data_IF_777912923446
#
_entry.id   IF_777912923446
#
_cell.length_a   1.000
_cell.length_b   1.000
_cell.length_c   1.000
_cell.angle_alpha   90.00
_cell.angle_beta   90.00
_cell.angle_gamma   90.00
#
_symmetry.space_group_name_H-M   'P 1'
#
loop_
_entity.id
_entity.type
_entity.pdbx_description
1 polymer ?
#
# COMPACT_ATOMS: atom_id res chain seq x y z
N UNK A 1 8.28 5.47 -3.70
CA UNK A 1 8.00 4.16 -2.63
C UNK A 1 6.79 3.55 -3.19
N UNK A 2 7.12 1.82 -3.06
CA UNK A 2 5.89 1.29 -4.18
C UNK A 2 5.39 0.81 -3.08
N UNK A 3 4.00 0.23 -2.77
CA UNK A 3 2.95 0.06 -2.49
C UNK A 3 2.29 -1.13 -3.31
N UNK A 4 2.10 -1.97 -2.34
CA UNK A 4 1.44 -3.37 -3.41
C UNK A 4 0.16 -3.81 -2.26
N UNK A 5 -0.71 -3.91 -2.54
CA UNK A 5 -2.23 -4.44 -1.97
C UNK A 5 -2.27 -5.42 -2.71
N UNK A 6 -2.98 -6.95 -1.53
CA UNK A 6 -3.18 -7.99 -1.72
C UNK A 6 -4.52 -7.57 -1.63
N UNK A 7 -5.71 -8.23 -2.35
CA UNK A 7 -7.03 -7.92 -2.11
C UNK A 7 -7.60 -9.37 -2.04
N UNK A 8 -8.57 -9.79 -1.45
CA UNK A 8 -8.93 -10.75 -1.20
C UNK A 8 -9.97 -10.97 -2.03
N UNK A 9 -9.99 -12.31 -2.87
CA UNK A 9 -10.57 -12.88 -3.94
C UNK A 9 -10.31 -11.95 -5.36
N UNK A 10 -9.32 -11.53 -5.23
CA UNK A 10 -8.97 -10.97 -6.27
C UNK A 10 -7.57 -11.77 -6.79
N UNK A 11 -7.43 -11.81 -8.02
CA UNK A 11 -5.97 -12.86 -8.58
C UNK A 11 -4.66 -12.01 -8.62
N UNK A 12 -4.67 -10.48 -8.49
CA UNK A 12 -3.86 -10.01 -8.99
C UNK A 12 -3.81 -8.89 -8.08
N UNK A 13 -1.79 -8.58 -7.46
CA UNK A 13 -2.23 -7.71 -6.63
C UNK A 13 -2.45 -6.08 -7.05
N UNK A 14 -2.63 -5.38 -6.30
CA UNK A 14 -3.11 -3.77 -6.70
C UNK A 14 -1.51 -3.15 -6.92
N UNK A 15 -0.57 -2.50 -7.53
CA UNK A 15 0.42 -1.88 -7.00
C UNK A 15 0.39 -0.24 -7.64
N UNK A 16 0.73 0.61 -6.81
CA UNK A 16 0.77 2.05 -6.39
C UNK A 16 1.83 2.86 -6.05
N UNK A 17 2.17 3.72 -6.94
CA UNK A 17 3.64 4.40 -6.34
C UNK A 17 3.44 5.36 -5.67
N UNK A 18 3.97 5.71 -4.72
CA UNK A 18 3.30 6.92 -3.71
C UNK A 18 4.67 7.71 -3.88
N UNK A 19 4.46 9.22 -3.72
CA UNK A 19 5.57 9.89 -3.71
C UNK A 19 6.50 10.02 -2.45
N UNK A 20 8.00 9.96 -2.52
CA UNK A 20 8.35 9.74 -1.19
C UNK A 20 8.13 10.87 -0.03
N UNK A 21 7.88 12.15 -0.45
CA UNK A 21 7.59 12.89 0.64
C UNK A 21 6.26 12.98 1.12
N UNK A 22 5.00 11.54 0.62
CA UNK A 22 4.36 11.42 1.39
C UNK A 22 4.15 9.73 2.31
N UNK A 23 5.39 9.73 2.25
CA UNK A 23 5.41 8.06 2.71
C UNK A 23 4.83 7.99 4.46
N UNK A 24 5.51 8.82 5.45
CA UNK A 24 4.95 8.98 6.59
C UNK A 24 3.33 8.77 6.35
N UNK A 25 2.40 9.72 5.82
CA UNK A 25 1.49 9.76 5.78
C UNK A 25 0.75 8.92 5.28
N UNK A 26 1.35 7.96 4.24
CA UNK A 26 0.79 7.06 3.62
C UNK A 26 0.57 6.15 4.17
N UNK A 27 1.72 5.71 4.89
CA UNK A 27 2.11 4.35 5.99
C UNK A 27 0.93 4.42 6.98
N UNK A 28 0.87 5.58 7.44
CA UNK A 28 0.03 5.89 9.15
C UNK A 28 -1.66 5.56 8.04
N UNK A 29 -1.95 5.94 6.82
CA UNK A 29 -2.95 5.37 6.66
C UNK A 29 -2.97 4.09 6.47
N UNK A 30 -2.06 3.48 5.85
CA UNK A 30 -2.47 1.91 5.67
C UNK A 30 -2.04 1.47 6.72
N UNK A 31 -1.68 1.90 7.93
CA UNK A 31 -2.01 1.13 9.39
C UNK A 31 -3.37 1.24 9.81
N UNK A 32 -4.11 2.28 9.62
CA UNK A 32 -5.15 2.79 10.33
C UNK A 32 -5.94 1.69 9.54
N UNK A 33 -5.81 1.69 8.21
CA UNK A 33 -6.58 0.48 6.92
C UNK A 33 -6.66 -0.66 7.89
N UNK A 34 -5.34 -1.32 7.98
CA UNK A 34 -5.46 -2.40 8.89
C UNK A 34 -5.53 -2.90 9.67
N UNK A 35 -5.79 -1.83 10.76
CA UNK A 35 -6.43 -2.12 12.20
C UNK A 35 -8.09 -2.05 12.07
N UNK A 36 -8.38 -1.58 10.99
CA UNK A 36 -9.87 -1.58 10.90
C UNK A 36 -10.37 -0.35 11.42
N UNK A 37 -9.30 1.05 11.78
CA UNK A 37 -9.57 1.99 12.00
C UNK A 37 -10.83 2.84 11.00
N UNK A 38 -10.42 3.08 9.48
CA UNK A 38 -11.21 3.14 8.64
C UNK A 38 -11.69 2.68 7.80
N UNK A 39 -12.60 2.86 6.94
CA UNK A 39 -13.44 1.66 6.02
C UNK A 39 -13.08 1.86 4.79
N UNK A 40 -12.27 2.65 4.65
CA UNK A 40 -11.73 3.06 3.13
C UNK A 40 -10.44 3.57 2.68
N UNK A 41 -9.05 2.45 2.73
CA UNK A 41 -7.80 3.11 2.45
C UNK A 41 -7.66 3.51 0.78
N UNK A 42 -7.65 4.93 1.10
CA UNK A 42 -7.25 5.69 -0.04
C UNK A 42 -5.95 6.07 -0.24
N UNK A 43 -5.37 5.98 -1.47
CA UNK A 43 -4.26 6.54 -1.86
C UNK A 43 -4.41 7.08 -3.39
N UNK A 44 -2.96 8.02 -2.99
CA UNK A 44 -2.52 8.94 -4.41
C UNK A 44 -1.52 8.52 -4.70
N UNK A 45 -1.25 8.06 -6.27
CA UNK A 45 -0.21 7.57 -6.62
C UNK A 45 0.26 8.93 -7.40
N UNK A 46 1.74 8.79 -8.15
CA UNK A 46 2.52 9.71 -8.42
C UNK A 46 2.05 10.70 -9.56
N UNK A 47 0.87 9.69 -10.21
CA UNK A 47 0.48 10.58 -11.35
C UNK A 47 -0.72 10.85 -11.25
N UNK A 48 -1.31 11.39 -9.91
CA UNK A 48 -2.42 12.02 -9.29
C UNK A 48 -3.82 10.97 -9.23
N UNK A 49 -3.51 9.61 -9.97
CA UNK A 49 -4.51 8.87 -9.77
C UNK A 49 -4.76 8.61 -8.06
N UNK A 50 -6.17 8.51 -7.85
CA UNK A 50 -6.77 8.22 -6.53
C UNK A 50 -6.83 6.71 -6.49
N UNK A 51 -6.65 6.15 -5.52
CA UNK A 51 -7.40 4.28 -5.24
C UNK A 51 -7.88 4.29 -4.24
N UNK A 52 -8.89 3.75 -4.30
CA UNK A 52 -9.86 3.72 -2.97
C UNK A 52 -9.81 2.01 -2.50
N UNK A 53 -9.55 1.61 -1.67
CA UNK A 53 -9.47 0.40 -1.29
C UNK A 53 -10.24 -0.22 -0.06
N UNK A 54 -11.66 -1.15 -0.25
CA UNK A 54 -12.20 -0.82 0.70
C UNK A 54 -11.17 -1.85 2.22
N UNK A 55 -11.20 -1.50 3.55
CA UNK A 55 -10.29 -2.02 4.51
C UNK A 55 -10.32 -3.58 4.68
N UNK A 56 -11.63 -3.64 4.53
CA UNK A 56 -12.00 -5.24 5.03
C UNK A 56 -11.83 -6.41 3.99
N UNK A 57 -11.04 -5.24 2.48
CA UNK A 57 -10.89 -6.50 1.67
C UNK A 57 -9.73 -6.76 1.72
N UNK A 58 -8.52 -5.89 2.22
CA UNK A 58 -7.24 -6.33 2.22
C UNK A 58 -6.79 -7.04 2.82
N UNK A 59 -6.32 -8.01 2.42
CA UNK A 59 -5.58 -9.42 2.57
C UNK A 59 -4.08 -9.13 3.47
N UNK A 60 -3.26 -8.49 2.21
CA UNK A 60 -1.93 -7.79 3.05
C UNK A 60 -1.53 -6.28 2.25
N UNK A 61 -0.36 -5.70 2.59
CA UNK A 61 0.22 -4.53 2.22
C UNK A 61 1.75 -4.68 2.05
N UNK A 62 2.35 -4.28 1.25
CA UNK A 62 4.00 -4.69 1.20
C UNK A 62 4.06 -3.26 0.74
N UNK A 63 5.45 -3.12 1.47
CA UNK A 63 5.80 -1.66 1.43
C UNK A 63 7.44 -1.79 0.53
N UNK A 64 7.36 -1.40 -0.44
CA UNK A 64 9.02 -1.18 -0.85
C UNK A 64 9.73 -0.06 -1.02
N UNK A 65 10.96 0.08 -0.86
CA UNK A 65 11.40 1.05 -0.93
C UNK A 65 12.42 0.97 -2.33
N UNK A 66 12.83 2.35 -2.71
CA UNK A 66 13.06 2.11 -4.13
C UNK A 66 14.32 1.69 -3.99
N UNK A 67 15.27 1.80 -3.07
CA UNK A 67 16.70 1.43 -3.22
C UNK A 67 16.62 0.12 -2.47
N UNK A 68 15.24 -0.25 -1.86
CA UNK A 68 15.32 -1.05 -1.76
C UNK A 68 14.97 -2.15 -2.33
N UNK A 69 15.11 -2.19 -2.73
CA UNK A 69 14.75 -2.98 -3.49
C UNK A 69 15.69 -4.18 -2.90
N UNK A 70 16.69 -4.28 -2.26
CA UNK A 70 16.81 -4.93 -1.61
C UNK A 70 16.02 -5.65 -1.23
N UNK A 71 15.16 -5.99 -1.08
CA UNK A 71 14.83 -6.58 -0.51
C UNK A 71 14.97 -7.65 0.21
N UNK A 72 15.81 -7.64 0.62
CA UNK A 72 16.09 -8.78 1.29
C UNK A 72 16.00 -9.39 2.28
N UNK A 73 15.84 -9.75 2.09
CA UNK A 73 15.50 -10.24 2.84
C UNK A 73 15.00 -10.73 3.36
N UNK A 74 14.62 -11.47 3.41
CA UNK A 74 13.56 -11.48 3.71
C UNK A 74 13.51 -12.15 3.61
N UNK A 75 13.46 -11.99 2.91
CA UNK A 75 13.47 -12.78 3.07
C UNK A 75 13.36 -12.83 3.08
N UNK A 76 13.65 -12.65 2.20
CA UNK A 76 13.95 -13.50 2.17
C UNK A 76 13.59 -13.03 1.78
#
# INVERSE_FOLDING_TARGET
MDVRIGVTQAPRELAVEIPDEEREDTVKQIESALAGSVDVLWLTDKRGRRLGVPAAKIAYVEIGTNDGDRRIGFGG
#
